data_IF_793289691127
#
_entry.id   IF_793289691127
#
_cell.length_a   1.000
_cell.length_b   1.000
_cell.length_c   1.000
_cell.angle_alpha   90.00
_cell.angle_beta   90.00
_cell.angle_gamma   90.00
#
_symmetry.space_group_name_H-M   'P 1'
#
loop_
_entity.id
_entity.type
_entity.pdbx_description
1 polymer ?
#
# COMPACT_ATOMS: atom_id res chain seq x y z
N UNK A 1 -33.62 -16.96 13.24
CA UNK A 1 -32.24 -15.97 13.89
C UNK A 1 -31.14 -16.72 13.01
N UNK A 2 -30.62 -16.35 12.16
CA UNK A 2 -29.52 -17.35 11.09
C UNK A 2 -28.32 -17.06 12.08
N UNK A 3 -27.38 -17.96 12.36
CA UNK A 3 -26.05 -18.16 12.97
C UNK A 3 -25.55 -18.24 12.08
N UNK A 4 -24.61 -17.14 11.26
CA UNK A 4 -24.07 -17.39 10.60
C UNK A 4 -23.33 -15.69 10.49
N UNK A 5 -22.62 -15.80 11.84
CA UNK A 5 -21.46 -14.81 11.60
C UNK A 5 -19.77 -14.75 11.13
N UNK A 6 -20.30 -15.20 9.93
CA UNK A 6 -18.83 -15.71 8.98
C UNK A 6 -18.11 -14.35 9.85
N UNK A 7 -16.95 -15.38 10.53
CA UNK A 7 -15.91 -14.67 11.72
C UNK A 7 -14.67 -14.17 10.77
N UNK A 8 -14.25 -13.91 9.37
CA UNK A 8 -13.46 -14.13 8.55
C UNK A 8 -12.21 -13.22 9.07
N UNK A 9 -12.67 -12.18 10.00
CA UNK A 9 -12.25 -11.36 10.72
C UNK A 9 -10.95 -11.79 12.19
N UNK A 10 -10.71 -12.90 12.00
CA UNK A 10 -9.84 -12.97 13.30
C UNK A 10 -9.22 -14.41 12.96
N UNK A 11 -8.57 -14.46 11.59
CA UNK A 11 -7.69 -15.26 11.46
C UNK A 11 -6.32 -14.73 10.52
N UNK A 12 -5.29 -15.25 10.24
CA UNK A 12 -4.05 -14.38 9.78
C UNK A 12 -4.25 -15.57 8.55
N UNK A 13 -4.12 -13.99 7.39
CA UNK A 13 -4.16 -14.83 6.54
C UNK A 13 -2.52 -14.49 5.71
N UNK A 14 -2.18 -15.60 4.87
CA UNK A 14 -0.98 -14.80 3.81
C UNK A 14 -1.86 -14.56 2.34
N UNK A 15 -1.01 -13.04 2.42
CA UNK A 15 -1.67 -12.72 1.08
C UNK A 15 -1.33 -13.17 -0.22
N UNK A 16 -2.17 -13.64 -1.09
CA UNK A 16 -1.58 -13.72 -2.54
C UNK A 16 -0.81 -15.47 -2.71
N UNK A 17 -0.54 -15.78 -3.75
CA UNK A 17 0.92 -16.89 -4.35
C UNK A 17 2.02 -17.01 -3.70
N UNK A 18 2.66 -17.49 -3.40
CA UNK A 18 4.13 -17.40 -3.16
C UNK A 18 5.19 -16.85 -3.48
N UNK A 19 5.83 -15.43 -3.42
CA UNK A 19 6.06 -14.44 -4.04
C UNK A 19 6.69 -13.91 -2.50
N UNK A 20 8.55 -13.85 -2.67
CA UNK A 20 9.75 -13.42 -1.99
C UNK A 20 9.70 -12.11 -2.35
N UNK A 21 9.01 -11.33 -1.35
CA UNK A 21 9.42 -9.51 -1.52
C UNK A 21 9.98 -8.97 -0.54
N UNK A 22 10.63 -7.64 -0.83
CA UNK A 22 11.30 -6.86 0.94
C UNK A 22 10.48 -5.53 1.02
N UNK A 23 11.25 -5.15 1.92
CA UNK A 23 10.89 -4.13 2.81
C UNK A 23 8.97 -4.40 3.46
N UNK A 24 8.54 -3.14 3.72
CA UNK A 24 7.37 -3.21 4.01
C UNK A 24 6.25 -3.73 2.83
N UNK A 25 5.04 -4.00 2.92
CA UNK A 25 4.07 -4.22 2.05
C UNK A 25 3.28 -3.07 2.46
N UNK A 26 2.54 -2.03 1.52
CA UNK A 26 1.45 -1.09 1.66
C UNK A 26 0.09 -1.43 1.54
N UNK A 27 -0.69 -0.91 2.42
CA UNK A 27 -1.87 -0.96 2.58
C UNK A 27 -2.86 0.10 2.24
N UNK A 28 -3.98 -0.13 1.06
CA UNK A 28 -5.48 0.94 1.72
C UNK A 28 -6.43 0.27 1.15
N UNK A 29 -7.51 1.01 1.15
CA UNK A 29 -8.93 0.27 1.16
C UNK A 29 -9.44 0.76 -0.20
N UNK A 30 -9.46 0.44 -1.34
CA UNK A 30 -10.06 1.04 -2.75
C UNK A 30 -11.28 0.72 -2.44
N UNK A 31 -12.08 1.42 -3.58
CA UNK A 31 -13.48 1.81 -4.02
C UNK A 31 -13.92 0.72 -4.91
N UNK A 32 -13.77 -0.14 -5.23
CA UNK A 32 -13.78 -1.44 -5.92
C UNK A 32 -14.50 -2.18 -4.80
N UNK A 33 -15.68 -3.30 -5.54
CA UNK A 33 -16.61 -3.71 -5.09
C UNK A 33 -17.95 -2.80 -4.46
N UNK A 34 -18.57 -3.82 -3.40
CA UNK A 34 -19.20 -2.92 -2.68
C UNK A 34 -18.96 -2.36 -1.39
N UNK A 35 -18.08 -2.57 -0.98
CA UNK A 35 -17.35 -2.37 0.38
C UNK A 35 -16.28 -1.43 0.22
N UNK A 36 -15.44 -1.63 -0.82
CA UNK A 36 -14.08 -1.62 -1.12
C UNK A 36 -13.29 -2.88 -0.62
N UNK A 37 -12.42 -2.78 -1.76
CA UNK A 37 -11.68 -4.25 -1.91
C UNK A 37 -10.47 -3.41 -0.79
N UNK A 38 -9.49 -4.23 0.12
CA UNK A 38 -8.48 -4.00 0.56
C UNK A 38 -7.07 -3.79 -0.72
N UNK A 39 -6.37 -2.64 -1.14
CA UNK A 39 -5.28 -2.91 -2.12
C UNK A 39 -3.92 -2.65 -1.85
N UNK A 40 -3.40 -4.04 -1.31
CA UNK A 40 -1.64 -4.06 -0.92
C UNK A 40 -0.77 -4.21 -2.24
N UNK A 41 0.34 -3.49 -1.90
CA UNK A 41 1.21 -3.35 -3.00
C UNK A 41 2.66 -3.82 -2.12
N UNK A 42 3.14 -4.66 -2.63
CA UNK A 42 4.59 -5.04 -2.06
C UNK A 42 5.96 -5.08 -3.17
N UNK A 43 6.31 -4.82 -2.70
CA UNK A 43 8.00 -4.90 -3.67
C UNK A 43 8.81 -6.40 -3.84
N UNK A 44 8.90 -6.86 -5.43
CA UNK A 44 9.46 -7.70 -5.27
C UNK A 44 10.87 -7.98 -5.09
N UNK A 45 11.18 -9.18 -4.55
CA UNK A 45 12.84 -9.17 -4.12
C UNK A 45 13.80 -8.97 -5.40
N UNK A 46 13.53 -9.42 -6.23
CA UNK A 46 14.57 -9.00 -7.74
C UNK A 46 14.14 -8.06 -8.72
N UNK A 47 12.57 -7.75 -9.35
CA UNK A 47 12.46 -7.67 -10.22
C UNK A 47 10.79 -6.88 -10.01
N UNK A 48 10.54 -5.73 -9.98
CA UNK A 48 9.07 -4.76 -10.15
C UNK A 48 8.21 -5.01 -8.83
N UNK A 49 6.90 -4.90 -8.54
CA UNK A 49 6.39 -4.40 -8.00
C UNK A 49 4.82 -5.52 -7.97
N UNK A 50 4.16 -6.03 -7.01
CA UNK A 50 3.01 -6.72 -7.16
C UNK A 50 1.98 -5.97 -6.04
N UNK A 51 0.87 -6.00 -6.68
CA UNK A 51 -0.43 -5.36 -6.25
C UNK A 51 -1.81 -6.55 -6.22
N UNK A 52 -2.02 -7.06 -5.01
CA UNK A 52 -2.57 -7.59 -4.50
C UNK A 52 -4.34 -7.12 -4.01
N UNK A 53 -5.66 -7.86 -4.30
CA UNK A 53 -6.47 -7.03 -3.62
C UNK A 53 -7.27 -7.66 -3.04
N UNK A 54 -7.56 -7.78 -1.74
CA UNK A 54 -8.22 -8.58 -0.78
C UNK A 54 -10.64 -8.44 -1.34
N UNK A 55 -10.36 -9.15 -2.01
CA UNK A 55 -12.66 -9.25 -1.90
C UNK A 55 -12.92 -8.78 -0.48
N UNK A 56 -13.40 -7.85 -0.49
CA UNK A 56 -14.27 -7.32 0.75
C UNK A 56 -15.65 -7.46 0.97
N UNK A 57 -16.29 -7.61 -0.24
CA UNK A 57 -17.50 -8.24 -0.37
C UNK A 57 -17.80 -9.14 0.35
N UNK A 58 -19.61 -9.24 0.59
CA UNK A 58 -20.32 -9.93 1.02
C UNK A 58 -20.15 -11.17 0.19
N UNK A 59 -20.63 -12.35 0.15
CA UNK A 59 -21.20 -13.74 -0.45
C UNK A 59 -22.61 -13.23 -1.55
N UNK A 60 -23.10 -12.52 -0.79
CA UNK A 60 -24.55 -12.24 -0.95
C UNK A 60 -24.31 -10.38 -1.82
N UNK A 61 -23.80 -9.66 -1.67
CA UNK A 61 -23.45 -8.49 -2.41
C UNK A 61 -23.08 -9.03 -4.16
N UNK A 62 -23.38 -7.80 -5.12
CA UNK A 62 -23.50 -8.12 -6.22
C UNK A 62 -22.13 -8.64 -6.79
N UNK A 63 -21.71 -9.55 -7.04
CA UNK A 63 -20.26 -10.23 -7.63
C UNK A 63 -19.83 -9.41 -8.73
N UNK A 64 -18.91 -8.42 -8.77
CA UNK A 64 -17.81 -7.20 -9.25
C UNK A 64 -16.98 -7.91 -9.83
N UNK A 65 -16.39 -8.71 -8.57
CA UNK A 65 -15.05 -9.49 -8.89
C UNK A 65 -15.15 -10.94 -9.00
N UNK A 66 -15.98 -11.64 -9.85
CA UNK A 66 -16.14 -13.00 -10.40
C UNK A 66 -15.29 -13.95 -9.83
N UNK A 67 -13.64 -13.26 -10.02
CA UNK A 67 -12.37 -14.24 -10.10
C UNK A 67 -12.02 -14.26 -8.79
N UNK A 68 -12.47 -13.39 -8.16
CA UNK A 68 -12.05 -13.47 -6.70
C UNK A 68 -13.09 -13.58 -5.78
N UNK A 69 -13.39 -14.71 -4.96
CA UNK A 69 -14.41 -15.03 -3.86
C UNK A 69 -14.42 -13.76 -2.72
N UNK A 70 -15.15 -13.68 -1.92
CA UNK A 70 -15.30 -12.81 -0.73
C UNK A 70 -14.93 -13.34 0.37
N UNK A 71 -13.89 -13.09 0.72
CA UNK A 71 -13.54 -12.97 1.78
C UNK A 71 -11.27 -13.53 1.51
N UNK A 72 -11.13 -13.19 0.16
CA UNK A 72 -10.17 -14.13 -0.10
C UNK A 72 -9.05 -12.69 -0.50
N UNK A 73 -7.90 -13.05 -1.15
CA UNK A 73 -6.95 -12.48 -1.39
C UNK A 73 -6.94 -12.99 -3.22
N UNK A 74 -6.77 -12.32 -3.84
CA UNK A 74 -6.80 -11.95 -5.54
C UNK A 74 -5.12 -12.95 -5.65
N UNK A 75 -4.94 -13.21 -6.78
CA UNK A 75 -3.65 -13.76 -7.40
C UNK A 75 -2.25 -12.91 -7.37
N UNK A 76 -2.83 -12.19 -7.17
CA UNK A 76 -1.99 -10.56 -7.41
C UNK A 76 -1.83 -10.29 -9.15
N UNK A 77 -1.16 -9.00 -9.32
CA UNK A 77 -0.79 -8.55 -10.49
C UNK A 77 0.86 -7.79 -10.28
N UNK A 78 1.73 -8.46 -11.21
CA UNK A 78 2.58 -7.86 -11.35
C UNK A 78 3.05 -6.79 -12.01
N UNK A 79 3.78 -5.96 -11.96
CA UNK A 79 4.34 -4.73 -12.75
C UNK A 79 5.28 -3.89 -12.35
N UNK A 80 5.64 -2.94 -13.20
CA UNK A 80 6.98 -2.27 -13.13
C UNK A 80 8.22 -2.72 -13.08
N UNK A 81 8.47 -4.01 -13.96
CA UNK A 81 9.28 -4.93 -14.23
C UNK A 81 10.91 -3.91 -15.24
N UNK A 82 12.04 -4.58 -14.79
CA UNK A 82 12.87 -3.78 -15.67
C UNK A 82 13.44 -2.78 -13.86
N UNK A 83 13.21 -2.83 -12.46
CA UNK A 83 13.94 -2.42 -11.90
C UNK A 83 13.78 -2.88 -10.71
N UNK A 84 14.56 -2.61 -9.82
CA UNK A 84 14.51 -3.53 -8.12
C UNK A 84 14.05 -2.38 -6.89
N UNK A 85 12.86 -2.67 -6.58
CA UNK A 85 12.16 -1.50 -5.54
C UNK A 85 12.77 -1.76 -3.99
N UNK A 86 13.11 -0.79 -3.18
CA UNK A 86 13.32 -0.87 -1.89
C UNK A 86 11.96 -1.11 -0.99
N UNK A 87 11.47 0.29 -1.62
CA UNK A 87 9.81 0.55 -0.96
C UNK A 87 8.84 1.13 -1.68
N UNK A 88 7.65 0.64 -1.68
CA UNK A 88 6.49 1.45 -2.69
C UNK A 88 5.48 1.58 -1.31
N UNK A 89 4.33 2.66 -1.47
CA UNK A 89 3.06 2.79 -0.96
C UNK A 89 1.80 2.61 -2.01
N UNK A 90 1.21 2.93 -1.65
CA UNK A 90 0.05 2.59 -2.11
C UNK A 90 -1.20 3.91 -1.54
N UNK A 91 -1.56 4.22 -2.58
CA UNK A 91 -3.10 5.26 -1.79
C UNK A 91 -3.98 4.98 -3.31
N UNK A 92 -5.43 5.37 -2.10
CA UNK A 92 -6.56 5.46 -3.10
C UNK A 92 -6.79 6.88 -3.38
N UNK A 93 -6.77 7.37 -4.82
CA UNK A 93 -7.35 8.65 -5.36
C UNK A 93 -8.70 8.81 -5.35
N UNK A 94 -8.99 9.84 -5.27
CA UNK A 94 -10.19 10.57 -5.73
C UNK A 94 -10.65 10.76 -7.58
N UNK A 95 -9.61 11.42 -7.80
CA UNK A 95 -9.38 11.29 -9.26
C UNK A 95 -9.40 9.95 -10.18
N UNK A 96 -10.56 10.51 -11.04
CA UNK A 96 -10.36 9.65 -12.12
C UNK A 96 -11.52 8.39 -12.17
N UNK A 97 -11.95 7.54 -12.69
CA UNK A 97 -12.75 6.69 -12.98
C UNK A 97 -12.47 5.12 -11.90
N UNK A 98 -11.77 5.67 -10.79
CA UNK A 98 -11.09 4.52 -9.58
C UNK A 98 -9.77 4.52 -9.72
N UNK A 99 -8.86 5.45 -9.53
CA UNK A 99 -7.38 5.26 -9.07
C UNK A 99 -6.62 4.97 -8.23
N UNK A 100 -5.89 3.61 -8.43
CA UNK A 100 -4.61 3.75 -7.71
C UNK A 100 -3.19 4.69 -7.48
N UNK A 101 -2.75 5.42 -6.32
CA UNK A 101 -1.54 6.20 -6.91
C UNK A 101 -0.46 5.15 -6.30
N UNK A 102 0.77 4.99 -6.57
CA UNK A 102 2.05 4.43 -6.23
C UNK A 102 2.81 5.33 -6.01
N UNK A 103 4.21 5.57 -5.23
CA UNK A 103 4.74 5.77 -5.31
C UNK A 103 6.06 4.81 -4.77
N UNK A 104 6.87 4.31 -5.86
CA UNK A 104 8.02 3.49 -5.42
C UNK A 104 9.52 3.72 -5.59
N UNK A 105 9.94 3.39 -4.26
CA UNK A 105 11.49 3.69 -4.29
C UNK A 105 12.57 2.37 -4.83
N UNK A 106 12.94 2.53 -5.41
CA UNK A 106 14.20 2.00 -6.92
C UNK A 106 14.95 1.55 -5.39
N UNK A 107 16.35 0.56 -5.50
CA UNK A 107 17.03 0.43 -4.65
C UNK A 107 18.28 1.54 -5.38
N UNK A 108 18.46 1.71 -6.49
CA UNK A 108 19.33 2.76 -7.01
C UNK A 108 18.98 4.32 -6.74
N UNK A 109 17.71 4.46 -5.78
CA UNK A 109 17.70 5.78 -4.97
C UNK A 109 16.71 6.86 -5.64
N UNK A 110 15.94 6.32 -6.89
CA UNK A 110 15.09 7.00 -7.69
C UNK A 110 13.66 6.51 -6.91
N UNK A 111 12.74 7.77 -6.82
CA UNK A 111 11.57 7.74 -6.42
C UNK A 111 10.63 7.75 -7.63
N UNK A 112 9.52 6.47 -7.93
CA UNK A 112 9.11 6.40 -9.22
C UNK A 112 7.46 7.00 -9.11
N UNK A 113 6.37 7.46 -9.74
CA UNK A 113 5.29 7.78 -9.51
C UNK A 113 4.56 7.34 -10.34
N UNK A 114 3.39 6.06 -10.08
CA UNK A 114 2.91 5.62 -10.93
C UNK A 114 1.33 5.86 -9.76
N UNK A 115 0.45 5.28 -11.90
CA UNK A 115 -0.94 5.72 -11.90
C UNK A 115 -1.57 4.45 -12.09
N UNK A 116 -2.72 3.67 -11.61
CA UNK A 116 -4.01 2.48 -12.21
C UNK A 116 -4.52 2.91 -13.02
N UNK A 117 -4.59 3.14 -13.94
CA UNK A 117 -6.46 3.14 -14.43
C UNK A 117 -6.47 1.91 -14.90
N UNK A 118 -8.24 2.04 -14.92
CA UNK A 118 -9.02 0.79 -15.56
C UNK A 118 -8.29 0.73 -17.17
N UNK A 119 -8.57 -0.53 -17.07
CA UNK A 119 -8.08 -0.71 -18.79
C UNK A 119 -6.90 -1.37 -19.24
N UNK A 120 -5.86 -0.23 -19.37
CA UNK A 120 -3.97 -0.13 -19.27
C UNK A 120 -3.49 -0.97 -18.03
N UNK A 121 -4.09 -1.04 -17.21
CA UNK A 121 -3.32 -1.31 -16.02
C UNK A 121 -2.53 -0.50 -15.42
N UNK A 122 -1.40 -0.74 -14.75
CA UNK A 122 -0.48 0.39 -14.02
C UNK A 122 0.45 1.17 -15.16
N UNK A 123 0.62 2.51 -14.76
CA UNK A 123 1.42 3.10 -15.51
C UNK A 123 1.98 4.34 -15.25
N UNK A 124 3.63 3.84 -15.52
CA UNK A 124 4.52 5.27 -14.89
C UNK A 124 4.67 6.49 -15.59
N UNK A 125 4.33 7.43 -14.60
CA UNK A 125 5.14 8.91 -15.02
C UNK A 125 6.61 9.03 -15.09
N UNK A 126 5.95 10.34 -15.92
CA UNK A 126 7.65 11.03 -16.05
C UNK A 126 8.49 10.54 -14.48
N UNK A 127 9.46 10.35 -14.48
CA UNK A 127 10.03 10.44 -13.11
C UNK A 127 10.72 11.74 -13.02
N UNK A 128 9.91 12.60 -11.67
CA UNK A 128 10.29 14.13 -11.44
C UNK A 128 11.97 14.60 -11.84
N UNK A 129 12.06 15.73 -11.89
CA UNK A 129 13.46 15.85 -12.14
C UNK A 129 13.89 15.81 -10.79
N UNK A 130 13.48 15.97 -9.82
CA UNK A 130 14.32 15.98 -8.52
C UNK A 130 14.67 14.59 -7.90
N UNK A 131 13.78 13.92 -8.70
CA UNK A 131 14.27 12.61 -8.41
C UNK A 131 15.26 11.71 -9.22
N UNK A 132 15.57 12.75 -10.32
CA UNK A 132 16.71 12.07 -11.23
C UNK A 132 18.05 12.47 -10.89
N UNK A 133 18.27 13.43 -10.37
CA UNK A 133 19.03 14.27 -10.24
C UNK A 133 20.54 13.46 -8.88
N UNK A 134 21.31 12.74 -9.69
CA UNK A 134 21.68 11.76 -9.28
C UNK A 134 22.85 12.01 -8.00
N UNK A 135 23.15 13.22 -7.56
CA UNK A 135 23.39 13.82 -6.30
C UNK A 135 22.88 13.60 -5.35
N UNK A 136 21.48 13.35 -5.30
CA UNK A 136 20.88 13.50 -4.25
C UNK A 136 19.73 12.57 -4.47
N UNK A 137 20.19 11.32 -3.89
CA UNK A 137 19.36 9.91 -4.02
C UNK A 137 18.55 9.94 -3.00
N UNK A 138 17.12 9.31 -2.81
CA UNK A 138 16.38 9.34 -1.81
C UNK A 138 16.30 7.95 -1.25
N UNK A 139 16.31 7.81 0.21
CA UNK A 139 16.92 6.84 0.61
C UNK A 139 15.73 6.11 1.79
N UNK A 140 14.58 7.22 1.85
CA UNK A 140 13.49 6.96 2.67
C UNK A 140 12.43 8.02 2.29
N UNK A 141 11.14 7.83 2.14
CA UNK A 141 10.18 8.61 1.94
C UNK A 141 8.61 8.33 3.08
N UNK A 142 8.33 8.84 2.75
CA UNK A 142 6.86 8.87 3.36
C UNK A 142 5.45 9.62 2.89
N UNK A 143 4.89 9.32 2.08
CA UNK A 143 3.56 10.17 1.09
C UNK A 143 2.16 9.63 1.75
N UNK A 144 1.21 10.59 1.44
CA UNK A 144 -0.18 10.87 2.10
C UNK A 144 -0.59 11.43 0.82
N UNK A 145 -2.41 10.85 1.17
CA UNK A 145 -2.78 11.62 -0.39
C UNK A 145 -4.50 12.07 0.53
N UNK A 146 -5.06 13.98 0.32
CA UNK A 146 -5.95 13.76 0.97
C UNK A 146 -6.53 15.14 -0.07
N UNK A 147 -7.46 14.73 -0.28
CA UNK A 147 -8.54 15.67 -1.45
C UNK A 147 -7.91 15.68 -2.99
N UNK A 148 -7.33 14.37 -3.30
CA UNK A 148 -6.01 13.99 -4.57
C UNK A 148 -5.13 15.07 -4.71
N UNK A 149 -4.62 15.43 -3.98
CA UNK A 149 -3.28 16.33 -3.37
C UNK A 149 -2.53 15.24 -3.14
N UNK A 150 -1.36 14.67 -3.32
CA UNK A 150 -0.26 13.76 -2.64
C UNK A 150 0.69 14.41 -2.04
N UNK A 151 1.08 14.58 -0.85
CA UNK A 151 1.87 15.34 -0.22
C UNK A 151 3.02 14.13 -0.02
N UNK A 152 4.33 14.67 0.58
CA UNK A 152 5.60 13.42 0.35
C UNK A 152 6.74 14.16 0.93
N UNK A 153 7.11 13.24 1.88
CA UNK A 153 8.80 13.99 2.88
C UNK A 153 9.67 12.91 1.99
N UNK A 154 10.44 13.15 1.47
CA UNK A 154 11.77 12.48 1.51
C UNK A 154 12.67 12.80 2.34
N UNK A 155 13.71 12.00 2.39
CA UNK A 155 15.16 12.21 3.10
C UNK A 155 15.88 11.37 1.87
N UNK A 156 16.89 12.55 1.90
CA UNK A 156 17.99 12.01 0.53
C UNK A 156 19.43 11.46 1.34
N UNK A 157 20.03 10.98 0.20
CA UNK A 157 21.68 10.62 0.93
C UNK A 157 22.22 11.13 1.54
N UNK A 158 22.19 12.57 1.51
CA UNK A 158 23.00 13.61 2.46
C UNK A 158 22.21 13.99 3.66
N UNK A 159 21.11 13.43 4.00
CA UNK A 159 20.56 13.61 5.09
C UNK A 159 19.26 14.54 5.24
N UNK A 160 19.65 14.95 3.72
CA UNK A 160 18.32 16.70 3.89
C UNK A 160 16.76 16.01 3.55
N UNK A 161 15.80 16.48 4.31
CA UNK A 161 14.77 16.84 3.92
C UNK A 161 13.99 17.33 3.40
N UNK A 162 13.52 16.88 2.29
CA UNK A 162 12.38 17.71 1.43
C UNK A 162 11.06 17.27 1.24
N UNK A 163 10.21 18.23 1.59
CA UNK A 163 8.91 18.42 1.34
C UNK A 163 8.03 18.38 0.37
N UNK A 164 7.18 17.83 -0.76
CA UNK A 164 6.71 18.18 -2.12
C UNK A 164 5.27 18.36 -1.54
N UNK A 165 4.76 18.24 -2.59
CA UNK A 165 3.43 18.33 -2.78
C UNK A 165 2.61 17.88 -4.13
N UNK A 166 1.62 17.26 -4.62
CA UNK A 166 0.68 17.25 -5.99
C UNK A 166 -0.08 17.44 -6.13
N UNK A 167 -0.84 18.83 -6.61
CA UNK A 167 -2.19 18.73 -7.07
C UNK A 167 -2.63 17.93 -7.99
N UNK A 168 -4.04 17.93 -8.54
CA UNK A 168 -4.38 17.11 -9.29
C UNK A 168 -4.51 17.91 -10.74
N UNK A 169 -4.19 19.67 -10.83
CA UNK A 169 -4.57 20.01 -12.10
C UNK A 169 -4.22 19.83 -13.36
N UNK A 170 -3.48 19.01 -13.39
CA UNK A 170 -2.91 17.81 -14.53
C UNK A 170 -3.24 16.22 -15.03
N UNK A 171 -4.01 15.89 -13.75
CA UNK A 171 -4.47 14.37 -13.94
C UNK A 171 -4.93 13.89 -14.67
N UNK A 172 -4.23 12.69 -15.08
CA UNK A 172 -3.38 12.61 -14.62
C UNK A 172 -1.85 12.26 -14.56
N UNK A 173 -1.57 13.06 -14.90
CA UNK A 173 -0.10 13.73 -14.83
C UNK A 173 0.49 14.07 -13.07
N UNK A 174 1.16 14.67 -12.77
CA UNK A 174 1.59 14.78 -11.33
C UNK A 174 2.96 16.29 -11.77
N UNK A 175 2.21 17.18 -10.85
CA UNK A 175 3.72 18.55 -10.99
C UNK A 175 3.80 18.29 -9.41
N UNK A 176 5.39 18.38 -8.95
CA UNK A 176 5.79 18.49 -8.03
C UNK A 176 6.35 19.63 -7.71
N UNK A 177 5.46 20.18 -6.71
CA UNK A 177 6.66 21.74 -6.02
C UNK A 177 7.00 21.29 -4.58
N UNK A 178 7.87 22.12 -4.25
CA UNK A 178 8.33 22.35 -2.88
C UNK A 178 7.39 22.45 -2.23
N UNK A 179 7.45 22.19 -0.75
CA UNK A 179 6.10 22.26 0.39
C UNK A 179 6.77 22.97 1.44
N UNK A 180 6.60 23.50 2.46
CA UNK A 180 6.85 23.93 3.72
C UNK A 180 6.19 22.75 4.30
N UNK A 181 4.96 22.31 4.43
CA UNK A 181 4.69 20.69 5.36
C UNK A 181 4.74 19.65 4.40
N UNK A 182 4.46 18.29 5.36
CA UNK A 182 4.47 17.18 4.55
C UNK A 182 4.49 16.14 5.57
N UNK A 183 4.09 14.40 5.37
CA UNK A 183 4.31 13.74 6.37
C UNK A 183 5.44 13.37 7.21
N UNK A 184 5.56 13.12 8.37
CA UNK A 184 6.66 12.53 9.05
C UNK A 184 6.90 11.67 8.54
N UNK A 185 8.59 10.97 8.05
CA UNK A 185 8.96 10.25 7.85
C UNK A 185 8.91 9.10 9.12
N UNK A 186 7.89 7.92 9.07
CA UNK A 186 7.69 6.97 9.70
C UNK A 186 9.18 5.71 9.51
N UNK A 187 9.72 5.46 11.27
CA UNK A 187 10.54 4.98 11.12
C UNK A 187 9.38 3.27 11.72
N UNK A 188 8.46 2.68 10.49
CA UNK A 188 7.58 1.88 10.48
C UNK A 188 7.65 0.97 11.57
N UNK A 189 8.01 1.02 12.78
CA UNK A 189 8.17 -0.10 13.73
C UNK A 189 7.47 0.55 15.60
N UNK A 190 7.10 1.82 15.39
CA UNK A 190 6.69 2.29 16.51
C UNK A 190 5.71 1.92 17.26
N UNK A 191 4.51 1.06 16.42
CA UNK A 191 3.03 0.91 17.22
C UNK A 191 2.64 -0.48 16.47
N UNK A 192 3.65 -1.12 16.14
CA UNK A 192 3.55 -2.83 16.02
C UNK A 192 3.76 -3.81 17.14
N UNK A 193 5.45 -2.90 17.89
CA UNK A 193 5.98 -3.90 18.79
C UNK A 193 4.71 -3.81 20.10
N UNK A 194 3.47 -3.07 20.23
CA UNK A 194 2.62 -2.86 21.50
C UNK A 194 1.37 -3.87 21.17
N UNK A 195 1.36 -4.24 19.96
CA UNK A 195 0.18 -5.07 19.74
C UNK A 195 0.64 -6.47 20.41
N UNK A 196 1.46 -7.05 20.79
CA UNK A 196 1.67 -8.65 20.90
C UNK A 196 1.16 -9.67 20.61
N UNK A 197 0.69 -8.76 19.16
CA UNK A 197 -0.39 -9.85 18.25
C UNK A 197 0.35 -11.04 17.04
N UNK A 198 1.89 -10.95 16.97
CA UNK A 198 2.74 -11.70 16.44
C UNK A 198 4.03 -11.51 17.40
N UNK A 199 4.33 -13.18 17.66
CA UNK A 199 5.49 -13.58 18.03
C UNK A 199 6.75 -12.75 17.14
N UNK A 200 7.75 -12.19 18.06
CA UNK A 200 8.72 -10.98 17.24
C UNK A 200 9.54 -12.40 16.26
N UNK A 201 9.56 -13.29 16.66
CA UNK A 201 9.95 -14.63 15.76
C UNK A 201 9.71 -14.44 14.74
N UNK A 202 8.16 -14.56 14.39
CA UNK A 202 7.66 -14.76 12.88
C UNK A 202 8.03 -13.53 11.85
N UNK A 203 8.24 -12.38 12.53
CA UNK A 203 8.12 -10.99 11.70
C UNK A 203 9.34 -10.66 11.30
N UNK A 204 9.09 -10.48 10.22
CA UNK A 204 10.67 -9.19 9.80
C UNK A 204 10.53 -7.95 10.29
N UNK A 205 11.67 -7.59 11.12
CA UNK A 205 11.51 -6.35 11.55
C UNK A 205 10.99 -5.16 10.94
N UNK A 206 10.91 -4.17 11.18
CA UNK A 206 9.91 -2.86 10.32
C UNK A 206 9.28 -2.83 9.44
N UNK A 207 8.78 -4.05 8.99
CA UNK A 207 7.98 -4.76 7.76
C UNK A 207 6.16 -4.20 8.19
N UNK A 208 6.36 -4.30 9.40
CA UNK A 208 4.96 -4.56 9.79
C UNK A 208 4.28 -3.16 9.33
N UNK A 209 2.66 -2.70 9.16
CA UNK A 209 2.30 -1.82 8.68
C UNK A 209 0.47 -1.82 9.28
N UNK A 210 0.12 -0.78 9.07
CA UNK A 210 -1.44 -0.38 9.48
C UNK A 210 -1.92 0.49 9.02
N UNK A 211 -3.66 -0.01 8.36
CA UNK A 211 -4.09 0.93 7.83
C UNK A 211 -5.79 0.30 8.48
N UNK A 212 -6.89 1.58 8.42
CA UNK A 212 -8.06 2.05 8.85
C UNK A 212 -8.75 1.27 7.41
N UNK A 213 -9.95 -0.01 7.51
CA UNK A 213 -10.51 -0.04 6.74
C UNK A 213 -12.39 -0.31 6.92
N UNK A 214 -13.51 -0.04 5.95
CA UNK A 214 -14.96 -0.05 6.45
C UNK A 214 -15.21 -1.48 6.72
N UNK A 215 -14.57 -2.20 6.30
CA UNK A 215 -15.43 -3.69 6.13
C UNK A 215 -15.85 -4.03 7.53
N UNK A 216 -16.53 -4.98 7.29
CA UNK A 216 -17.20 -5.21 8.72
C UNK A 216 -17.63 -4.08 9.53
N UNK A 217 -18.29 -3.20 8.80
CA UNK A 217 -18.21 -1.75 10.02
C UNK A 217 -17.21 -1.21 10.67
N UNK A 218 -15.88 -1.39 10.48
CA UNK A 218 -14.71 -0.77 10.97
C UNK A 218 -13.68 -2.26 11.41
N UNK A 219 -12.43 -2.03 10.46
CA UNK A 219 -11.58 -2.56 10.87
C UNK A 219 -10.13 -1.94 10.85
N UNK A 220 -9.68 -2.72 11.98
CA UNK A 220 -7.63 -2.65 12.37
C UNK A 220 -7.15 -3.03 10.80
N UNK A 221 -6.55 -3.08 9.66
CA UNK A 221 -5.98 -3.90 9.09
C UNK A 221 -4.62 -3.87 9.17
N UNK A 222 -3.56 -4.88 9.84
CA UNK A 222 -2.32 -5.27 9.99
C UNK A 222 -2.05 -6.13 8.74
N UNK A 223 -0.96 -5.54 8.51
CA UNK A 223 0.23 -6.47 7.59
C UNK A 223 1.70 -6.48 7.79
N UNK A 224 2.72 -7.34 7.59
CA UNK A 224 3.40 -7.79 7.93
C UNK A 224 4.44 -8.75 6.95
N UNK A 225 5.47 -8.48 6.95
CA UNK A 225 6.59 -9.77 6.14
C UNK A 225 7.18 -10.97 7.48
N UNK A 226 6.39 -12.04 6.69
CA UNK A 226 7.13 -13.04 7.82
C UNK A 226 8.39 -13.31 7.92
N UNK A 227 9.06 -14.32 8.63
CA UNK A 227 10.42 -14.54 8.55
C UNK A 227 10.73 -15.81 7.00
N UNK A 228 9.73 -15.86 6.24
CA UNK A 228 9.71 -16.86 4.85
C UNK A 228 10.01 -16.10 3.67
N UNK A 229 9.71 -14.73 4.27
CA UNK A 229 9.81 -13.34 3.04
C UNK A 229 8.32 -13.19 2.32
N UNK A 230 6.72 -14.22 3.26
CA UNK A 230 5.95 -14.08 2.41
C UNK A 230 4.89 -12.29 3.35
N UNK A 231 4.23 -12.02 2.41
CA UNK A 231 3.24 -11.06 3.35
C UNK A 231 2.02 -11.78 4.36
N UNK A 232 1.43 -11.29 5.03
CA UNK A 232 0.28 -11.50 6.53
C UNK A 232 -0.04 -10.53 6.46
N UNK A 233 -1.67 -10.87 6.44
CA UNK A 233 -2.78 -9.58 7.05
C UNK A 233 -3.60 -10.48 8.06
N UNK A 234 -3.62 -9.56 8.94
CA UNK A 234 -4.72 -9.57 9.77
C UNK A 234 -5.87 -8.38 10.44
N UNK A 235 -7.05 -8.64 9.71
CA UNK A 235 -8.01 -7.87 10.04
C UNK A 235 -8.27 -8.27 11.47
N UNK A 236 -8.47 -6.68 12.58
CA UNK A 236 -9.11 -6.63 13.80
C UNK A 236 -10.46 -6.00 14.38
N UNK A 237 -11.10 -6.08 14.83
CA UNK A 237 -12.10 -5.08 14.97
C UNK A 237 -11.96 -4.17 15.53
N UNK A 238 -12.41 -2.89 14.92
CA UNK A 238 -12.05 -1.63 16.17
C UNK A 238 -13.06 -1.91 17.22
N UNK A 239 -12.47 -2.20 18.28
CA UNK A 239 -13.61 -2.38 19.41
C UNK A 239 -14.36 -0.91 19.84
N UNK A 240 -15.59 -1.32 19.72
CA UNK A 240 -16.08 -0.44 20.25
C UNK A 240 -15.84 -0.22 21.71
N UNK A 241 -14.95 0.82 21.85
CA UNK A 241 -15.07 1.64 23.29
C UNK A 241 -15.93 1.59 23.61
N UNK A 242 -16.94 0.63 24.66
CA UNK A 242 -18.37 1.12 25.49
C UNK A 242 -18.55 2.36 25.99
#
# INVERSE_FOLDING_TARGET
MSKNGQMHSLSILTVGPNHEGVGAPSLVQGVYGAVGNLELLSCDREDGLWVYWFNSDRESDPCETPDVPAGTWSAGLHFASGAAYAEAQIMQSSEGPNHLEVLALTRAGALESWFWSPGPGFQRRGTPAWSRDGADRVEAFNAVISGGQVSVTVRTSHGTLRRLHSDTTRYPERHWEASATGPGLTDGWADLAKLRLVEPAEAIPSTAREASSTREGGMREVTWRGADGRVRHWGLPLREEN
#
